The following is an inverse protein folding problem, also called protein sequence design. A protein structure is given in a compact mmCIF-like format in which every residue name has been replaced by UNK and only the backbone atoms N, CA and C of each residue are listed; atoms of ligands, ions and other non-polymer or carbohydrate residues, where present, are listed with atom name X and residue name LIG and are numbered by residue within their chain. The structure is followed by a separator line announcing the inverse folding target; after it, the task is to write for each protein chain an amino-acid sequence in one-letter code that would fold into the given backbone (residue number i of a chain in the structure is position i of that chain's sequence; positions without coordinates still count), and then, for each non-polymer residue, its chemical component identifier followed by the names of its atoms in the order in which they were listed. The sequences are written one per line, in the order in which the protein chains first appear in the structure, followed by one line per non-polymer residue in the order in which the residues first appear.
data_IF_616543511920
#
_entry.id   IF_616543511920
#
_cell.length_a   1.000
_cell.length_b   1.000
_cell.length_c   1.000
_cell.angle_alpha   90.00
_cell.angle_beta   90.00
_cell.angle_gamma   90.00
#
_symmetry.space_group_name_H-M   'P 1'
#
loop_
_entity.id
_entity.type
_entity.pdbx_description
1 polymer ?
#
# COMPACT_ATOMS: atom_id res chain seq x y z
N UNK A 1 3.69 -18.66 1.68
CA UNK A 1 3.85 -17.50 0.26
C UNK A 1 3.66 -16.36 1.35
N UNK A 2 4.06 -15.43 0.82
CA UNK A 2 3.88 -14.08 1.33
C UNK A 2 3.34 -13.20 -0.10
N UNK A 3 2.13 -12.97 0.05
CA UNK A 3 1.11 -12.23 -0.81
C UNK A 3 0.58 -10.68 -0.59
N UNK A 4 0.98 -9.71 -1.07
CA UNK A 4 0.46 -8.16 -0.80
C UNK A 4 -0.69 -7.81 -1.43
N UNK A 5 -1.23 -7.69 -1.16
CA UNK A 5 -2.26 -6.53 -1.46
C UNK A 5 -2.65 -5.09 -1.05
N UNK A 6 -3.04 -4.15 -1.91
CA UNK A 6 -3.71 -3.10 -1.56
C UNK A 6 -5.31 -3.02 -1.03
N UNK A 7 -5.73 -2.37 0.26
CA UNK A 7 -6.93 -2.02 0.00
C UNK A 7 -6.68 -1.28 0.87
N UNK A 8 -8.45 -0.29 1.25
CA UNK A 8 -8.43 0.81 1.23
C UNK A 8 -9.14 0.41 2.54
N UNK A 9 -8.97 0.63 4.12
CA UNK A 9 -9.34 0.66 5.40
C UNK A 9 -10.77 1.10 5.33
N UNK A 10 -12.24 1.02 5.91
CA UNK A 10 -12.85 1.32 6.11
C UNK A 10 -13.69 1.29 7.24
N UNK A 11 -14.46 2.09 8.10
CA UNK A 11 -15.16 1.86 9.34
C UNK A 11 -16.31 0.78 9.56
N UNK A 12 -15.74 0.07 10.06
CA UNK A 12 -16.93 -1.12 10.79
C UNK A 12 -16.83 -0.92 12.36
N UNK A 13 -18.18 0.13 12.78
CA UNK A 13 -18.67 0.29 14.40
C UNK A 13 -17.34 1.28 14.43
N UNK A 14 -16.74 0.55 15.75
CA UNK A 14 -15.75 1.38 16.23
C UNK A 14 -14.16 0.91 15.96
N UNK A 15 -14.42 0.03 14.58
CA UNK A 15 -13.33 -0.71 14.38
C UNK A 15 -12.83 -0.07 12.64
N UNK A 16 -11.09 -0.67 12.33
CA UNK A 16 -11.63 0.09 10.40
C UNK A 16 -11.06 -1.58 10.31
N UNK A 17 -12.34 -1.80 9.53
CA UNK A 17 -11.50 -2.97 8.41
C UNK A 17 -11.16 -2.99 6.96
N UNK A 18 -10.34 -4.30 6.91
CA UNK A 18 -9.67 -4.34 5.38
C UNK A 18 -10.47 -5.28 4.61
N UNK A 19 -10.99 -5.05 3.45
CA UNK A 19 -11.42 -6.02 2.56
C UNK A 19 -10.32 -7.12 1.28
N UNK A 20 -10.28 -8.51 1.48
CA UNK A 20 -9.61 -9.04 1.37
C UNK A 20 -10.60 -9.10 -0.26
N UNK A 21 -9.54 -9.29 -1.53
CA UNK A 21 -10.21 -8.99 -2.71
C UNK A 21 -10.49 -10.49 -3.17
N UNK A 22 -11.27 -11.08 -4.18
CA UNK A 22 -11.99 -12.31 -4.22
C UNK A 22 -10.32 -13.16 -4.91
N UNK A 23 -10.08 -12.75 -5.67
CA UNK A 23 -8.69 -13.64 -6.39
C UNK A 23 -7.64 -13.75 -5.30
N UNK A 24 -7.67 -13.03 -4.20
CA UNK A 24 -6.85 -13.91 -3.11
C UNK A 24 -7.55 -14.55 -2.23
N UNK A 25 -8.84 -14.30 -2.26
CA UNK A 25 -9.37 -15.71 -1.25
C UNK A 25 -9.25 -17.00 -1.78
N UNK A 26 -9.76 -17.18 -3.08
CA UNK A 26 -9.71 -17.48 -4.15
C UNK A 26 -8.26 -19.05 -4.45
N UNK A 27 -7.15 -18.04 -4.51
CA UNK A 27 -5.75 -18.45 -4.62
C UNK A 27 -5.77 -19.12 -3.64
N UNK A 28 -5.42 -18.43 -2.20
CA UNK A 28 -5.04 -19.20 -1.19
C UNK A 28 -6.12 -19.81 -0.56
N UNK A 29 -7.69 -20.24 -0.94
CA UNK A 29 -8.54 -20.74 -0.34
C UNK A 29 -8.73 -20.30 0.84
N UNK A 30 -8.92 -19.21 1.42
CA UNK A 30 -9.59 -18.19 2.33
C UNK A 30 -10.87 -18.65 2.76
N UNK A 31 -11.54 -18.85 4.22
CA UNK A 31 -12.47 -18.92 4.05
C UNK A 31 -13.00 -18.24 5.14
N UNK A 32 -14.80 -18.08 5.68
CA UNK A 32 -15.30 -17.35 6.30
C UNK A 32 -14.53 -17.28 7.85
N UNK A 33 -14.63 -16.85 8.80
CA UNK A 33 -13.97 -17.17 10.32
C UNK A 33 -12.22 -17.79 10.20
N UNK A 34 -11.70 -18.07 9.02
CA UNK A 34 -10.03 -18.17 9.22
C UNK A 34 -9.19 -16.72 9.76
N UNK A 35 -8.61 -17.22 10.51
CA UNK A 35 -8.04 -16.23 11.39
C UNK A 35 -6.48 -15.75 10.26
N UNK A 36 -6.38 -14.39 10.38
CA UNK A 36 -5.04 -13.83 9.64
C UNK A 36 -4.17 -13.17 9.97
N UNK A 37 -3.03 -13.25 10.09
CA UNK A 37 -1.80 -12.01 10.39
C UNK A 37 -1.76 -10.75 9.23
N UNK A 38 -2.19 -9.40 9.54
CA UNK A 38 -1.84 -8.89 8.60
C UNK A 38 -0.83 -7.91 8.94
N UNK A 39 0.50 -7.32 7.94
CA UNK A 39 1.22 -6.92 8.24
C UNK A 39 0.87 -5.09 7.76
N UNK A 40 0.55 -3.83 8.32
CA UNK A 40 -0.20 -2.34 8.15
C UNK A 40 1.51 -2.03 7.96
N UNK A 41 1.72 -1.48 6.28
CA UNK A 41 2.63 -0.17 5.77
C UNK A 41 2.08 0.81 5.95
N UNK A 42 1.72 2.08 6.42
CA UNK A 42 1.95 3.02 6.33
C UNK A 42 2.67 3.49 5.41
N UNK A 43 2.23 4.27 3.94
CA UNK A 43 3.18 5.59 3.42
C UNK A 43 2.75 6.61 3.78
N UNK A 44 4.59 6.62 4.33
CA UNK A 44 4.74 8.38 5.13
C UNK A 44 3.78 9.22 3.65
N UNK A 45 3.49 10.37 4.36
CA UNK A 45 2.56 11.24 3.41
C UNK A 45 4.55 12.10 2.85
N UNK A 46 3.77 12.36 1.28
CA UNK A 46 5.06 12.24 0.79
C UNK A 46 5.35 13.59 1.53
N UNK A 47 5.41 14.81 1.90
CA UNK A 47 5.55 15.75 2.43
C UNK A 47 6.70 15.64 3.74
N UNK A 48 6.30 14.57 4.34
CA UNK A 48 7.00 14.63 5.94
C UNK A 48 8.56 13.56 5.19
N UNK A 49 8.68 13.15 3.96
CA UNK A 49 9.79 13.10 3.29
C UNK A 49 10.97 14.15 2.54
N UNK A 50 10.30 15.25 2.35
CA UNK A 50 10.98 16.47 2.03
C UNK A 50 11.47 17.19 2.88
N UNK A 51 11.01 17.26 4.23
CA UNK A 51 11.55 17.87 4.97
C UNK A 51 12.45 17.43 5.72
N UNK A 52 13.09 16.10 5.91
CA UNK A 52 14.52 15.45 6.56
C UNK A 52 15.64 15.50 5.75
N UNK A 53 15.16 15.13 4.36
CA UNK A 53 16.42 14.89 3.51
C UNK A 53 17.00 15.75 2.59
N UNK A 54 18.26 16.41 3.25
CA UNK A 54 18.90 17.29 2.59
C UNK A 54 19.57 17.10 0.94
N UNK A 55 18.39 16.81 -0.06
CA UNK A 55 18.60 16.77 -1.34
C UNK A 55 19.94 17.39 -1.57
N UNK A 56 20.78 16.92 -2.11
CA UNK A 56 21.55 17.64 -3.05
C UNK A 56 21.34 18.09 -4.55
N UNK A 57 20.33 17.47 -4.71
CA UNK A 57 19.63 17.42 -6.28
C UNK A 57 17.86 18.34 -5.98
N UNK A 58 17.91 18.89 -7.28
CA UNK A 58 16.57 19.42 -7.39
C UNK A 58 15.75 18.43 -7.14
N UNK A 59 14.42 18.94 -6.38
CA UNK A 59 12.95 18.37 -5.87
C UNK A 59 12.32 17.73 -7.29
N UNK A 60 12.31 18.38 -8.33
CA UNK A 60 11.31 18.12 -9.33
C UNK A 60 11.83 16.73 -10.27
N UNK A 61 13.33 16.53 -9.39
CA UNK A 61 14.13 15.02 -10.29
C UNK A 61 13.27 14.07 -9.79
N UNK A 62 13.53 13.98 -8.28
CA UNK A 62 13.02 12.95 -7.41
C UNK A 62 11.47 12.62 -8.21
N UNK A 63 10.81 14.08 -7.70
CA UNK A 63 9.35 14.04 -8.08
C UNK A 63 8.98 13.20 -9.12
N UNK A 64 10.33 13.52 -10.30
CA UNK A 64 9.73 12.69 -11.62
C UNK A 64 9.81 11.42 -12.00
N UNK A 65 11.44 11.06 -10.83
CA UNK A 65 11.95 9.38 -10.82
C UNK A 65 10.54 8.73 -9.97
N UNK A 66 10.07 9.34 -9.08
CA UNK A 66 9.06 8.39 -8.04
C UNK A 66 8.14 8.55 -8.58
N UNK A 67 7.73 9.38 -9.41
CA UNK A 67 5.95 9.14 -10.61
C UNK A 67 6.12 7.78 -11.79
N UNK A 68 7.54 8.22 -12.17
CA UNK A 68 7.77 7.10 -13.31
C UNK A 68 7.86 5.61 -12.41
N UNK A 69 8.01 5.42 -11.33
CA UNK A 69 8.26 4.19 -10.69
C UNK A 69 6.81 3.76 -10.59
N UNK A 70 5.44 4.51 -9.81
CA UNK A 70 4.48 4.49 -9.44
C UNK A 70 3.69 4.31 -10.67
N UNK A 71 3.79 4.69 -11.45
CA UNK A 71 3.08 4.39 -12.79
C UNK A 71 3.53 3.34 -14.13
N UNK A 72 4.64 2.74 -13.56
CA UNK A 72 4.94 1.73 -13.97
C UNK A 72 4.60 0.13 -13.54
N UNK A 73 4.15 0.50 -12.30
CA UNK A 73 3.29 -0.12 -11.18
C UNK A 73 1.72 -0.29 -11.58
N UNK A 74 1.06 0.75 -12.43
CA UNK A 74 0.11 1.06 -13.00
C UNK A 74 -0.70 0.34 -14.36
N UNK A 75 0.59 0.30 -15.27
CA UNK A 75 0.16 -0.36 -16.42
C UNK A 75 0.61 -2.12 -16.49
N UNK A 76 -0.88 -2.90 -16.70
CA UNK A 76 -1.21 -4.23 -16.83
C UNK A 76 -1.01 -4.96 -15.41
#
# INVERSE_FOLDING_TARGET
MEQTFKSVARKWGNSLGVVIPLNVIQKENLKENTEVTLKIVKKPPFEELFGSMKFKRPVKEIVRELKKECDINYGR
#
